data_IF_711820236954
#
_entry.id   IF_711820236954
#
_cell.length_a   1.000
_cell.length_b   1.000
_cell.length_c   1.000
_cell.angle_alpha   90.00
_cell.angle_beta   90.00
_cell.angle_gamma   90.00
#
_symmetry.space_group_name_H-M   'P 1'
#
loop_
_entity.id
_entity.type
_entity.pdbx_description
1 polymer ?
#
# COMPACT_ATOMS: atom_id res chain seq x y z
N UNK A 1 -3.69 13.72 -0.10
CA UNK A 1 -4.44 12.68 0.79
C UNK A 1 -5.12 14.07 1.84
N UNK A 2 -6.39 14.34 1.89
CA UNK A 2 -6.98 15.16 2.47
C UNK A 2 -6.54 14.65 4.05
N UNK A 3 -5.88 15.95 4.74
CA UNK A 3 -5.48 16.01 6.44
C UNK A 3 -6.41 15.20 7.19
N UNK A 4 -6.36 14.09 7.13
CA UNK A 4 -7.04 13.19 8.09
C UNK A 4 -6.81 13.07 9.85
N UNK A 5 -5.91 13.95 9.83
CA UNK A 5 -5.46 13.97 11.28
C UNK A 5 -5.95 14.89 12.11
N UNK A 6 -7.01 15.75 11.93
CA UNK A 6 -7.98 16.09 12.97
C UNK A 6 -9.35 15.62 13.10
N UNK A 7 -9.15 14.43 12.19
CA UNK A 7 -10.32 13.99 11.76
C UNK A 7 -11.05 12.68 13.36
N UNK A 8 -12.06 12.35 13.84
CA UNK A 8 -12.50 11.23 14.20
C UNK A 8 -12.13 9.68 14.00
N UNK A 9 -11.79 9.09 14.82
CA UNK A 9 -11.61 7.77 14.16
C UNK A 9 -12.69 7.26 13.21
N UNK A 10 -13.79 7.23 13.67
CA UNK A 10 -14.74 6.95 12.35
C UNK A 10 -14.84 7.73 11.12
N UNK A 11 -14.80 9.00 11.43
CA UNK A 11 -15.00 10.02 10.01
C UNK A 11 -13.61 9.95 9.66
N UNK A 12 -12.75 9.53 9.55
CA UNK A 12 -11.34 9.03 8.81
C UNK A 12 -11.29 7.67 8.40
N UNK A 13 -12.14 6.97 9.02
CA UNK A 13 -12.47 5.27 8.30
C UNK A 13 -13.44 5.82 7.27
N UNK A 14 -14.04 6.56 7.19
CA UNK A 14 -15.24 6.79 6.70
C UNK A 14 -14.86 7.16 5.04
N UNK A 15 -14.20 8.43 5.19
CA UNK A 15 -13.44 9.30 3.95
C UNK A 15 -12.32 8.35 3.79
N UNK A 16 -11.78 7.49 4.58
CA UNK A 16 -10.49 6.59 3.57
C UNK A 16 -11.56 5.47 2.80
N UNK A 17 -12.47 4.92 3.36
CA UNK A 17 -13.02 4.21 2.41
C UNK A 17 -13.77 4.62 1.42
N UNK A 18 -14.48 6.04 1.32
CA UNK A 18 -15.12 6.50 0.19
C UNK A 18 -13.79 7.13 -0.96
N UNK A 19 -12.55 7.87 -0.82
CA UNK A 19 -11.65 7.92 -1.34
C UNK A 19 -11.18 6.57 -2.56
N UNK A 20 -11.11 5.55 -1.54
CA UNK A 20 -10.44 4.07 -1.85
C UNK A 20 -11.33 3.48 -3.03
N UNK A 21 -13.34 3.54 -2.64
CA UNK A 21 -13.71 3.54 -3.99
C UNK A 21 -14.08 3.93 -4.74
N UNK A 22 -14.00 5.59 -5.09
CA UNK A 22 -13.79 6.69 -5.80
C UNK A 22 -12.65 6.11 -6.37
N UNK A 23 -11.17 6.32 -6.12
CA UNK A 23 -10.28 5.41 -6.93
C UNK A 23 -10.41 4.31 -7.65
N UNK A 24 -11.15 3.05 -7.11
CA UNK A 24 -11.38 2.06 -7.83
C UNK A 24 -12.06 1.93 -9.23
N UNK A 25 -13.70 3.32 -8.77
CA UNK A 25 -13.94 3.87 -9.97
C UNK A 25 -13.14 4.85 -11.40
N UNK A 26 -12.32 5.58 -10.77
CA UNK A 26 -12.34 6.57 -11.81
C UNK A 26 -10.79 6.41 -12.54
N UNK A 27 -10.07 5.09 -11.67
CA UNK A 27 -8.82 4.76 -12.20
C UNK A 27 -8.14 3.47 -11.73
N UNK A 28 -9.15 2.55 -11.94
CA UNK A 28 -9.25 0.97 -11.92
C UNK A 28 -7.99 0.58 -12.07
N UNK A 29 -6.74 0.12 -11.38
CA UNK A 29 -5.61 -0.80 -11.39
C UNK A 29 -5.47 -1.76 -12.40
N UNK A 30 -4.48 -1.78 -13.58
CA UNK A 30 -4.63 -2.67 -14.25
C UNK A 30 -4.44 -4.23 -13.31
N UNK A 31 -5.00 -5.52 -13.86
CA UNK A 31 -4.86 -6.67 -13.46
C UNK A 31 -3.19 -7.03 -13.41
N UNK A 32 -3.13 -7.89 -12.70
CA UNK A 32 -1.26 -8.48 -12.09
C UNK A 32 -0.92 -8.96 -13.50
N UNK A 33 0.19 -8.77 -14.20
CA UNK A 33 0.60 -9.52 -15.06
C UNK A 33 1.72 -10.80 -14.67
N UNK A 34 1.80 -10.76 -13.18
CA UNK A 34 2.80 -12.12 -12.69
C UNK A 34 1.92 -12.53 -11.74
N UNK A 35 2.10 -13.83 -10.76
CA UNK A 35 1.85 -14.56 -9.89
C UNK A 35 2.10 -13.77 -8.46
N UNK A 36 1.14 -13.78 -7.75
CA UNK A 36 0.97 -13.28 -6.61
C UNK A 36 2.60 -14.07 -5.58
N UNK A 37 3.11 -12.95 -5.52
CA UNK A 37 4.36 -13.77 -4.90
C UNK A 37 5.84 -13.75 -5.52
N UNK A 38 5.70 -14.03 -6.74
CA UNK A 38 6.68 -14.00 -7.81
C UNK A 38 7.66 -12.99 -7.87
N UNK A 39 7.23 -11.75 -8.12
CA UNK A 39 8.16 -10.80 -7.34
C UNK A 39 8.70 -10.11 -6.40
N UNK A 40 8.40 -11.08 -5.50
CA UNK A 40 9.06 -10.86 -3.86
C UNK A 40 10.50 -10.67 -4.22
N UNK A 41 11.01 -9.78 -4.09
CA UNK A 41 12.76 -9.46 -3.90
C UNK A 41 13.17 -10.72 -3.20
N UNK A 42 13.96 -11.28 -3.63
CA UNK A 42 14.87 -12.47 -2.85
C UNK A 42 15.59 -11.33 -2.34
N UNK A 43 15.89 -11.25 -1.17
CA UNK A 43 16.66 -10.31 -0.25
C UNK A 43 18.03 -11.21 -0.65
N UNK A 44 19.11 -10.76 -0.84
CA UNK A 44 20.11 -11.17 -0.99
C UNK A 44 20.53 -11.50 0.48
N UNK A 45 20.95 -12.96 1.10
CA UNK A 45 21.39 -12.95 2.42
C UNK A 45 22.25 -12.20 2.50
N UNK A 46 22.05 -11.03 3.24
CA UNK A 46 23.41 -10.73 4.07
C UNK A 46 24.75 -11.76 4.50
N UNK A 47 25.71 -12.13 4.43
CA UNK A 47 26.45 -12.81 5.05
C UNK A 47 26.00 -12.29 6.56
N UNK A 48 26.03 -13.14 8.07
CA UNK A 48 25.31 -12.85 9.55
C UNK A 48 26.59 -11.81 9.54
N UNK A 49 26.29 -10.72 10.14
CA UNK A 49 26.74 -9.71 10.67
C UNK A 49 27.43 -8.51 9.69
N UNK A 50 26.54 -8.41 8.47
CA UNK A 50 26.89 -7.28 7.33
C UNK A 50 25.45 -6.39 7.76
N UNK A 51 26.62 -5.15 9.02
CA UNK A 51 25.40 -3.87 8.95
C UNK A 51 24.96 -3.22 7.72
N UNK A 52 24.08 -2.46 7.55
CA UNK A 52 24.02 -1.75 6.32
C UNK A 52 24.12 0.03 6.68
N UNK A 53 25.22 0.23 7.38
CA UNK A 53 25.59 2.03 7.23
C UNK A 53 25.32 2.46 5.96
#
# INVERSE_FOLDING_TARGET
MANTKKLGKEERKKARRTARKKAKADKPKKPRDYARGSKKRKVKKLARGQAKR
#
